data_IF_626017002304
#
_entry.id   IF_626017002304
#
_cell.length_a   1.000
_cell.length_b   1.000
_cell.length_c   1.000
_cell.angle_alpha   90.00
_cell.angle_beta   90.00
_cell.angle_gamma   90.00
#
_symmetry.space_group_name_H-M   'P 1'
#
loop_
_entity.id
_entity.type
_entity.pdbx_description
1 polymer ?
#
# COMPACT_ATOMS: atom_id res chain seq x y z
N UNK A 1 -19.42 21.95 -8.09
CA UNK A 1 -19.19 20.75 -8.77
C UNK A 1 -18.38 19.68 -8.63
N UNK A 2 -18.30 19.29 -7.65
CA UNK A 2 -18.27 18.12 -7.57
C UNK A 2 -18.71 16.35 -7.32
N UNK A 3 -20.46 16.70 -6.57
CA UNK A 3 -21.79 16.28 -6.57
C UNK A 3 -22.04 15.75 -7.90
N UNK A 4 -21.82 16.52 -9.35
CA UNK A 4 -22.51 15.92 -10.55
C UNK A 4 -21.82 15.18 -10.97
N UNK A 5 -20.67 14.70 -10.68
CA UNK A 5 -19.99 13.71 -11.18
C UNK A 5 -20.72 12.29 -10.76
N UNK A 6 -21.27 11.65 -10.08
CA UNK A 6 -21.58 10.84 -9.14
C UNK A 6 -22.50 10.37 -9.80
N UNK A 7 -23.25 10.32 -10.55
CA UNK A 7 -24.49 9.45 -11.44
C UNK A 7 -24.55 9.38 -12.75
N UNK A 8 -23.69 10.20 -13.37
CA UNK A 8 -23.85 9.91 -14.99
C UNK A 8 -22.46 10.14 -16.11
N UNK A 9 -21.49 9.18 -15.19
CA UNK A 9 -20.46 8.98 -15.99
C UNK A 9 -20.78 7.79 -16.96
N UNK A 10 -21.16 8.36 -18.31
CA UNK A 10 -21.43 7.17 -19.07
C UNK A 10 -20.08 6.36 -19.43
N UNK A 11 -20.25 4.99 -19.23
CA UNK A 11 -19.15 4.39 -19.30
C UNK A 11 -18.95 3.70 -20.99
N UNK A 12 -17.76 3.97 -21.13
CA UNK A 12 -17.26 3.12 -22.86
C UNK A 12 -16.63 2.26 -23.07
N UNK A 13 -17.00 1.27 -23.07
CA UNK A 13 -16.85 -0.26 -23.12
C UNK A 13 -14.76 -0.49 -23.74
N UNK A 14 -14.78 0.46 -24.85
CA UNK A 14 -13.56 0.56 -25.50
C UNK A 14 -12.11 1.22 -24.87
N UNK A 15 -12.95 2.24 -23.93
CA UNK A 15 -12.05 3.46 -23.18
C UNK A 15 -12.13 2.91 -21.58
N UNK A 16 -12.31 1.18 -21.14
CA UNK A 16 -12.65 1.09 -19.84
C UNK A 16 -11.42 1.28 -19.08
N UNK A 17 -10.33 1.70 -19.53
CA UNK A 17 -8.86 1.67 -18.79
C UNK A 17 -8.62 2.98 -18.51
N UNK A 18 -8.93 4.19 -19.26
CA UNK A 18 -9.72 5.59 -19.17
C UNK A 18 -9.99 5.78 -17.64
N UNK A 19 -11.25 4.89 -17.76
CA UNK A 19 -12.32 5.21 -16.57
C UNK A 19 -11.40 4.55 -15.29
N UNK A 20 -11.43 3.25 -15.25
CA UNK A 20 -10.79 2.71 -13.95
C UNK A 20 -9.32 3.59 -13.49
N UNK A 21 -8.66 4.24 -14.70
CA UNK A 21 -7.46 4.83 -13.89
C UNK A 21 -7.92 6.52 -13.33
N UNK A 22 -8.83 7.13 -13.93
CA UNK A 22 -9.56 8.45 -13.60
C UNK A 22 -10.33 7.75 -12.38
N UNK A 23 -11.01 7.02 -11.93
CA UNK A 23 -11.79 6.46 -10.82
C UNK A 23 -10.93 6.22 -9.98
N UNK A 24 -9.38 5.20 -9.92
CA UNK A 24 -8.86 5.44 -9.03
C UNK A 24 -8.07 6.68 -8.22
N UNK A 25 -7.74 7.47 -9.35
CA UNK A 25 -7.14 8.90 -9.22
C UNK A 25 -8.22 10.23 -8.10
N UNK A 26 -9.12 9.54 -8.57
CA UNK A 26 -10.73 10.73 -7.86
C UNK A 26 -11.18 9.89 -6.78
N UNK A 27 -10.95 8.81 -6.04
CA UNK A 27 -11.52 8.29 -5.11
C UNK A 27 -13.12 7.84 -5.13
N UNK A 28 -12.87 7.40 -6.76
CA UNK A 28 -14.21 6.56 -6.97
C UNK A 28 -14.59 5.18 -6.65
N UNK A 29 -14.57 4.45 -5.58
CA UNK A 29 -15.06 3.13 -5.54
C UNK A 29 -15.64 2.69 -6.38
N UNK A 30 -17.30 3.16 -6.23
CA UNK A 30 -18.73 3.24 -7.02
C UNK A 30 -18.27 2.84 -8.46
N UNK A 31 -17.37 3.77 -9.29
CA UNK A 31 -17.49 3.70 -10.65
C UNK A 31 -16.13 2.50 -11.03
N UNK A 32 -15.24 2.37 -10.26
CA UNK A 32 -14.05 0.97 -10.41
C UNK A 32 -14.94 0.00 -10.53
N UNK A 33 -16.40 -0.27 -9.47
CA UNK A 33 -16.69 -1.29 -9.18
C UNK A 33 -17.54 -1.34 -10.56
N UNK A 34 -18.30 -0.21 -11.36
CA UNK A 34 -19.25 -0.26 -12.49
C UNK A 34 -18.50 -0.78 -13.46
N UNK A 35 -17.26 -0.24 -13.48
CA UNK A 35 -16.30 -0.48 -14.65
C UNK A 35 -15.93 -2.09 -15.23
N UNK A 36 -15.86 -3.15 -13.83
CA UNK A 36 -15.33 -3.90 -14.25
C UNK A 36 -16.83 -5.09 -14.31
N UNK A 37 -18.07 -4.55 -13.72
CA UNK A 37 -19.32 -5.05 -13.84
C UNK A 37 -20.27 -5.12 -14.87
N UNK A 38 -20.19 -3.85 -15.43
CA UNK A 38 -21.05 -3.28 -16.39
C UNK A 38 -20.47 -3.57 -17.76
N UNK A 39 -19.28 -3.47 -18.30
CA UNK A 39 -18.94 -3.47 -19.29
C UNK A 39 -18.42 -4.66 -20.21
N UNK A 40 -18.64 -5.87 -19.04
CA UNK A 40 -18.65 -7.04 -19.56
C UNK A 40 -16.98 -7.73 -19.86
N UNK A 41 -16.08 -7.12 -18.96
CA UNK A 41 -14.83 -7.35 -19.44
C UNK A 41 -14.30 -8.81 -18.52
N UNK A 42 -13.07 -9.27 -18.79
CA UNK A 42 -13.02 -10.26 -18.66
C UNK A 42 -12.08 -9.93 -17.05
N UNK A 43 -12.78 -9.58 -16.14
CA UNK A 43 -12.27 -8.81 -14.90
C UNK A 43 -11.17 -9.60 -14.38
N UNK A 44 -10.80 -10.59 -13.99
CA UNK A 44 -9.63 -11.40 -13.42
C UNK A 44 -8.54 -10.72 -13.94
N UNK A 45 -8.18 -10.67 -15.34
CA UNK A 45 -7.47 -10.32 -16.21
C UNK A 45 -7.16 -8.62 -16.35
N UNK A 46 -8.25 -8.40 -16.56
CA UNK A 46 -8.71 -6.77 -16.49
C UNK A 46 -8.43 -5.86 -15.38
N UNK A 47 -9.06 -6.84 -13.93
CA UNK A 47 -8.22 -5.77 -12.54
C UNK A 47 -6.59 -5.89 -12.41
N UNK A 48 -6.29 -7.13 -12.69
CA UNK A 48 -4.71 -7.02 -12.40
C UNK A 48 -3.93 -6.74 -14.00
N UNK A 49 -4.58 -6.04 -14.60
CA UNK A 49 -3.16 -5.24 -15.91
C UNK A 49 -2.49 -4.21 -14.89
N UNK A 50 -1.25 -4.57 -15.91
CA UNK A 50 -0.37 -3.66 -14.77
C UNK A 50 0.35 -2.27 -15.77
N UNK A 51 0.67 -1.51 -14.75
CA UNK A 51 1.36 0.03 -15.58
C UNK A 51 2.55 -0.20 -16.56
N UNK A 52 2.60 -0.04 -17.86
CA UNK A 52 3.62 0.52 -18.49
C UNK A 52 4.66 1.54 -18.54
N UNK A 53 5.73 1.00 -17.75
CA UNK A 53 6.62 2.31 -18.74
C UNK A 53 7.09 3.18 -20.16
N UNK A 54 6.52 4.45 -20.29
CA UNK A 54 7.32 4.17 -21.78
C UNK A 54 8.24 5.26 -21.79
N UNK A 55 8.92 5.47 -22.90
CA UNK A 55 9.79 6.46 -23.02
C UNK A 55 9.48 7.66 -24.10
N UNK A 56 8.51 7.83 -24.44
CA UNK A 56 7.92 8.74 -25.44
C UNK A 56 6.47 9.07 -25.03
N UNK A 57 6.10 10.14 -25.08
CA UNK A 57 4.76 11.21 -24.66
C UNK A 57 4.68 10.77 -23.16
N UNK A 58 3.58 10.13 -22.84
CA UNK A 58 3.00 10.08 -21.26
C UNK A 58 4.39 8.91 -20.44
N UNK A 59 4.99 9.12 -19.31
CA UNK A 59 5.63 7.97 -19.08
C UNK A 59 5.11 7.06 -18.49
N UNK A 60 3.67 6.39 -18.54
CA UNK A 60 3.42 5.42 -18.06
C UNK A 60 1.69 5.43 -18.80
N UNK A 61 1.28 4.11 -19.22
CA UNK A 61 0.73 3.62 -19.75
C UNK A 61 -0.31 2.10 -18.70
N UNK A 62 -1.62 2.78 -18.88
CA UNK A 62 -2.19 1.60 -18.52
C UNK A 62 -3.30 1.16 -19.69
N UNK A 63 -3.08 -0.21 -20.26
CA UNK A 63 -3.99 -1.01 -20.85
C UNK A 63 -4.43 0.00 -22.38
N UNK A 64 -3.09 0.88 -22.88
CA UNK A 64 -3.10 1.81 -23.76
C UNK A 64 -3.48 3.43 -23.53
N UNK A 65 -3.73 3.46 -22.31
CA UNK A 65 -4.28 4.87 -21.49
C UNK A 65 -3.03 5.51 -20.75
N UNK A 66 -2.31 6.39 -21.68
CA UNK A 66 -1.23 7.22 -21.19
C UNK A 66 -1.81 8.30 -20.07
N UNK A 67 -1.29 8.26 -19.16
CA UNK A 67 -0.63 9.11 -17.56
C UNK A 67 -0.17 9.43 -17.38
N UNK A 68 0.10 10.60 -16.41
CA UNK A 68 1.04 10.88 -15.35
C UNK A 68 1.24 11.07 -13.83
N UNK A 69 2.18 10.70 -13.45
CA UNK A 69 2.38 11.11 -12.16
C UNK A 69 3.04 12.69 -11.78
N UNK A 70 3.33 12.87 -10.66
CA UNK A 70 3.38 14.17 -10.32
C UNK A 70 5.19 14.84 -10.40
N UNK A 71 6.00 13.35 -10.62
CA UNK A 71 7.86 13.97 -11.14
C UNK A 71 7.59 14.01 -12.30
N UNK A 72 6.72 13.28 -12.96
CA UNK A 72 7.43 13.47 -15.04
C UNK A 72 6.03 14.74 -15.11
N UNK A 73 5.20 15.40 -14.39
CA UNK A 73 4.13 16.32 -14.63
C UNK A 73 5.13 17.51 -14.77
N UNK A 74 4.99 18.34 -16.40
CA UNK A 74 5.45 19.32 -17.39
C UNK A 74 4.18 20.51 -16.82
N UNK A 75 4.59 21.75 -16.28
CA UNK A 75 3.67 23.02 -16.30
C UNK A 75 2.87 22.90 -16.97
N UNK A 76 2.24 22.46 -17.89
CA UNK A 76 1.36 22.26 -19.12
C UNK A 76 0.29 20.69 -18.41
N UNK A 77 0.84 19.44 -17.91
CA UNK A 77 0.12 18.69 -18.01
C UNK A 77 -0.07 18.48 -15.93
N UNK A 78 -1.71 17.65 -16.59
CA UNK A 78 -2.47 17.59 -14.79
C UNK A 78 -2.05 15.85 -14.42
N UNK A 79 -1.16 15.95 -13.38
CA UNK A 79 -1.10 14.62 -13.07
C UNK A 79 -1.90 13.94 -12.17
N UNK A 80 -1.93 12.75 -12.30
CA UNK A 80 -3.29 11.70 -11.81
C UNK A 80 -2.93 11.53 -10.72
N UNK A 81 -1.70 11.10 -10.08
CA UNK A 81 -1.27 10.37 -8.99
C UNK A 81 0.56 10.90 -8.70
N UNK A 82 0.11 11.01 -7.11
CA UNK A 82 1.83 11.72 -6.72
C UNK A 82 2.97 10.58 -6.92
N UNK A 83 2.82 9.44 -6.90
CA UNK A 83 3.72 8.29 -7.14
C UNK A 83 3.24 7.38 -8.07
N UNK A 84 3.54 6.52 -9.28
CA UNK A 84 3.52 5.48 -10.28
C UNK A 84 4.86 4.87 -10.37
N UNK A 85 4.81 3.69 -10.31
CA UNK A 85 6.06 2.74 -10.47
C UNK A 85 5.54 1.59 -11.64
N UNK A 86 6.66 1.39 -12.68
CA UNK A 86 6.59 0.74 -13.17
C UNK A 86 5.47 -1.43 -12.66
N UNK A 87 4.73 -1.59 -13.70
CA UNK A 87 4.38 -2.87 -12.81
C UNK A 87 3.10 -2.88 -12.10
N UNK A 88 2.74 -1.51 -11.48
CA UNK A 88 1.62 -1.25 -10.74
C UNK A 88 0.26 -1.53 -10.70
N UNK A 89 -0.43 -2.30 -10.40
CA UNK A 89 -1.80 -2.58 -10.71
C UNK A 89 -2.66 -1.33 -10.20
N UNK A 90 -3.89 -1.66 -10.28
CA UNK A 90 -5.02 -0.70 -10.00
C UNK A 90 -4.45 -0.34 -8.21
N UNK A 91 -4.66 -2.06 -7.62
CA UNK A 91 -4.66 -2.14 -6.39
C UNK A 91 -3.59 -1.54 -5.55
N UNK A 92 -2.38 -1.38 -6.71
CA UNK A 92 -0.91 -0.86 -6.31
C UNK A 92 -1.11 0.55 -5.93
N UNK A 93 -1.80 1.24 -7.13
CA UNK A 93 -2.20 2.97 -7.46
C UNK A 93 -3.43 3.11 -6.51
N UNK A 94 -4.29 2.72 -5.96
CA UNK A 94 -5.11 2.71 -4.61
C UNK A 94 -4.66 3.39 -3.79
N UNK A 95 -3.75 1.61 -2.94
CA UNK A 95 -2.63 2.01 -1.77
C UNK A 95 -2.05 2.73 -1.59
N UNK A 96 -1.54 3.71 -3.15
CA UNK A 96 0.03 4.41 -2.82
C UNK A 96 -0.84 6.24 -2.87
N UNK A 97 -1.94 6.13 -3.49
CA UNK A 97 -3.01 7.23 -3.07
C UNK A 97 -3.46 6.69 -1.85
N UNK A 98 -3.73 6.03 -0.85
CA UNK A 98 -4.12 6.11 0.59
C UNK A 98 -5.67 5.86 0.08
N UNK A 99 -6.30 5.34 -0.62
CA UNK A 99 -7.61 5.14 -0.90
C UNK A 99 -8.11 3.55 -0.51
N UNK A 100 -8.32 3.29 0.74
CA UNK A 100 -8.56 2.17 1.22
C UNK A 100 -10.46 1.94 0.66
N UNK A 101 -10.87 2.62 0.08
CA UNK A 101 -12.47 2.42 -0.73
C UNK A 101 -12.41 1.74 -1.91
N UNK A 102 -11.39 2.07 -2.54
CA UNK A 102 -11.39 1.85 -3.88
C UNK A 102 -10.12 0.38 -3.89
N UNK A 103 -9.41 0.34 -2.94
CA UNK A 103 -9.15 -0.88 -2.62
C UNK A 103 -9.86 -2.04 -2.45
N UNK A 104 -10.91 -2.00 -1.69
CA UNK A 104 -11.90 -2.74 -1.21
C UNK A 104 -12.50 -3.42 -1.78
N UNK A 105 -13.17 -2.40 -3.28
CA UNK A 105 -14.03 -2.86 -4.23
C UNK A 105 -13.03 -3.88 -5.59
N UNK A 106 -11.69 -3.32 -5.43
CA UNK A 106 -10.69 -3.73 -6.01
C UNK A 106 -10.28 -5.70 -5.63
N UNK A 107 -10.41 -5.21 -4.39
CA UNK A 107 -9.79 -6.68 -3.67
C UNK A 107 -11.11 -7.59 -3.69
N UNK A 108 -12.46 -7.34 -3.98
CA UNK A 108 -14.09 -7.85 -4.01
C UNK A 108 -14.20 -8.26 -5.45
N UNK A 109 -12.96 -7.17 -6.51
CA UNK A 109 -12.83 -7.78 -7.89
C UNK A 109 -12.25 -9.06 -7.91
N UNK A 110 -11.79 -9.72 -7.31
CA UNK A 110 -10.31 -10.33 -7.56
C UNK A 110 -8.93 -10.00 -7.82
N UNK A 111 -9.00 -8.71 -7.10
CA UNK A 111 -7.45 -8.40 -7.53
C UNK A 111 -6.29 -8.82 -6.89
N UNK A 112 -5.44 -8.99 -7.16
CA UNK A 112 -4.17 -10.11 -6.89
C UNK A 112 -3.13 -9.33 -6.03
N UNK A 113 -3.05 -10.02 -4.72
CA UNK A 113 -2.59 -9.83 -3.40
C UNK A 113 -0.76 -9.39 -3.61
N UNK A 114 -0.49 -10.62 -4.41
CA UNK A 114 0.73 -11.27 -4.87
C UNK A 114 1.49 -10.49 -6.02
N UNK A 115 0.81 -10.08 -6.88
CA UNK A 115 1.47 -9.55 -8.22
C UNK A 115 2.74 -8.03 -7.83
N UNK A 116 3.88 -8.46 -7.70
CA UNK A 116 4.98 -7.51 -7.78
C UNK A 116 4.93 -5.93 -9.04
N UNK A 117 5.35 -5.02 -8.66
CA UNK A 117 5.69 -4.36 -9.71
C UNK A 117 7.21 -4.39 -9.96
N UNK A 118 7.76 -3.54 -10.77
CA UNK A 118 9.44 -3.27 -11.66
C UNK A 118 9.70 -3.56 -10.00
N UNK A 119 9.72 -2.63 -8.94
CA UNK A 119 10.74 -2.51 -8.05
C UNK A 119 10.73 -3.16 -6.99
N UNK A 120 9.40 -4.51 -7.06
CA UNK A 120 9.36 -5.72 -6.34
C UNK A 120 8.38 -5.95 -5.21
N UNK A 121 7.54 -4.48 -5.28
CA UNK A 121 6.47 -4.35 -4.30
C UNK A 121 5.33 -4.81 -4.50
N UNK A 122 4.65 -5.61 -3.59
CA UNK A 122 3.65 -6.10 -3.59
C UNK A 122 2.62 -5.47 -3.02
N UNK A 123 1.22 -5.44 -3.62
CA UNK A 123 -0.10 -5.11 -2.43
C UNK A 123 -0.12 -5.84 -1.46
N UNK A 124 0.19 -7.04 -1.01
CA UNK A 124 0.15 -7.40 0.43
C UNK A 124 1.14 -6.60 1.07
N UNK A 125 2.50 -6.99 0.54
CA UNK A 125 3.34 -5.63 1.38
C UNK A 125 3.43 -4.03 1.93
N UNK A 126 2.11 -3.50 0.80
CA UNK A 126 1.78 -1.98 1.34
C UNK A 126 0.84 -2.39 1.99
N UNK A 127 0.06 -3.16 2.40
CA UNK A 127 -1.02 -3.83 3.05
C UNK A 127 -0.31 -4.07 4.46
N UNK A 128 0.07 -4.82 4.58
CA UNK A 128 1.11 -4.92 5.70
C UNK A 128 1.57 -3.44 6.59
N UNK A 129 2.55 -3.17 5.90
CA UNK A 129 3.23 -1.77 6.46
C UNK A 129 1.85 -0.50 6.73
N UNK A 130 1.36 -0.70 6.16
CA UNK A 130 -0.04 -0.03 6.78
C UNK A 130 -1.04 0.01 8.25
N UNK A 131 -1.10 -1.72 8.18
CA UNK A 131 -1.62 -2.09 9.02
C UNK A 131 0.01 -2.40 10.10
N UNK A 132 0.96 -2.31 9.91
CA UNK A 132 1.99 -2.15 11.20
C UNK A 132 2.37 -0.52 11.56
N UNK A 133 1.74 0.16 10.98
CA UNK A 133 1.57 1.77 11.27
C UNK A 133 0.74 1.66 12.04
N UNK A 134 -0.92 1.78 11.34
CA UNK A 134 -2.00 2.02 12.21
C UNK A 134 -1.42 1.34 14.22
N UNK A 135 -1.59 -0.02 14.08
CA UNK A 135 -1.03 -0.63 15.09
C UNK A 135 -0.04 0.04 15.99
N UNK A 136 1.02 0.28 15.50
CA UNK A 136 2.34 0.61 16.12
C UNK A 136 1.34 2.44 16.69
N UNK A 137 0.90 2.95 16.10
CA UNK A 137 -0.38 4.08 16.70
C UNK A 137 -1.24 4.08 17.38
N UNK A 138 -1.68 3.10 17.47
CA UNK A 138 -2.61 2.61 18.54
C UNK A 138 -2.45 2.32 19.94
N UNK A 139 -0.75 1.64 20.01
CA UNK A 139 -0.01 1.53 21.07
C UNK A 139 0.64 2.47 21.79
N UNK A 140 0.34 3.85 20.83
CA UNK A 140 1.35 4.91 21.23
C UNK A 140 0.33 5.70 22.19
N UNK A 141 -0.62 5.66 21.44
CA UNK A 141 -1.96 6.53 21.80
C UNK A 141 -2.86 5.59 23.43
N UNK A 142 -2.17 4.79 24.11
CA UNK A 142 -2.46 4.70 25.09
C UNK A 142 -1.75 5.40 26.10
N UNK A 143 -0.91 5.72 25.90
CA UNK A 143 0.15 6.70 26.61
C UNK A 143 -0.96 8.15 27.35
N UNK A 144 -1.18 8.60 27.79
CA UNK A 144 -2.42 9.26 28.35
C UNK A 144 -1.08 11.19 27.75
N UNK A 145 -1.60 11.69 27.16
CA UNK A 145 -0.86 12.95 26.78
C UNK A 145 -2.14 14.45 27.69
N UNK A 146 -0.88 15.09 28.52
CA UNK A 146 -1.57 16.07 29.29
C UNK A 146 -1.48 17.40 28.65
N UNK A 147 -2.35 17.38 27.64
CA UNK A 147 -1.83 18.79 26.84
C UNK A 147 -3.20 19.75 26.13
N UNK A 148 -4.34 20.72 26.78
CA UNK A 148 -4.22 22.14 25.56
C UNK A 148 -5.89 21.88 25.03
N UNK A 149 -7.10 22.78 25.44
CA UNK A 149 -8.13 23.26 24.25
C UNK A 149 -7.97 23.69 23.87
N UNK A 150 -7.08 24.20 23.14
CA UNK A 150 -6.60 25.22 22.06
C UNK A 150 -6.45 24.19 20.42
N UNK A 151 -5.96 22.94 20.77
CA UNK A 151 -6.13 21.94 19.98
C UNK A 151 -7.07 21.30 19.18
N UNK A 152 -8.32 21.59 20.18
CA UNK A 152 -9.81 20.46 20.16
C UNK A 152 -10.33 21.01 18.99
N UNK A 153 -10.98 22.14 18.42
CA UNK A 153 -11.44 22.51 17.01
C UNK A 153 -10.76 22.29 15.79
N UNK A 154 -9.62 22.53 15.43
CA UNK A 154 -9.00 21.85 14.34
C UNK A 154 -8.80 20.58 14.49
N UNK A 155 -8.76 19.82 15.34
CA UNK A 155 -8.42 18.99 15.18
C UNK A 155 -9.92 18.04 14.97
N UNK A 156 -11.05 18.41 15.18
CA UNK A 156 -12.70 17.57 15.17
C UNK A 156 -12.39 17.22 13.84
N UNK A 157 -12.42 18.07 12.60
CA UNK A 157 -12.50 18.04 11.50
C UNK A 157 -11.73 16.94 10.58
N UNK A 158 -10.33 17.15 11.04
CA UNK A 158 -9.12 16.34 10.55
C UNK A 158 -9.96 14.63 11.18
N UNK A 159 -10.14 14.81 12.45
CA UNK A 159 -10.60 13.87 13.38
C UNK A 159 -11.81 13.09 12.65
N UNK A 160 -12.49 13.12 12.06
CA UNK A 160 -13.81 12.96 11.56
C UNK A 160 -13.15 12.14 9.93
N UNK A 161 -12.23 13.35 9.35
CA UNK A 161 -11.79 12.05 7.90
C UNK A 161 -11.06 11.02 8.26
N UNK A 162 -9.73 11.20 9.46
CA UNK A 162 -9.28 10.31 9.64
C UNK A 162 -9.87 8.77 10.31
N UNK A 163 -10.90 9.29 10.81
CA UNK A 163 -11.89 8.38 11.66
C UNK A 163 -12.43 7.29 9.95
N UNK A 164 -12.74 8.32 9.44
CA UNK A 164 -13.75 7.69 8.30
C UNK A 164 -12.94 6.84 7.62
N UNK A 165 -11.91 7.16 7.22
CA UNK A 165 -10.09 6.61 6.62
C UNK A 165 -10.10 5.30 7.53
N UNK A 166 -9.90 4.96 8.69
CA UNK A 166 -9.23 4.47 10.14
C UNK A 166 -10.29 3.38 9.87
N UNK A 167 -11.54 3.58 9.71
CA UNK A 167 -12.63 2.68 9.98
C UNK A 167 -12.63 1.78 7.85
N UNK A 168 -12.72 2.61 7.04
CA UNK A 168 -12.27 1.79 5.79
C UNK A 168 -10.93 1.31 5.79
N UNK A 169 -10.03 1.42 6.39
CA UNK A 169 -8.78 0.64 6.51
C UNK A 169 -9.14 -0.77 7.38
N UNK A 170 -10.11 -0.38 8.43
CA UNK A 170 -10.23 -1.74 9.15
C UNK A 170 -10.92 -2.90 8.55
N UNK A 171 -12.15 -1.86 7.69
CA UNK A 171 -12.74 -3.34 6.60
C UNK A 171 -11.63 -3.81 5.23
N UNK A 172 -10.91 -2.72 5.22
CA UNK A 172 -10.13 -3.76 4.28
C UNK A 172 -9.19 -4.23 4.68
N UNK A 173 -8.64 -4.62 5.64
CA UNK A 173 -7.92 -5.59 6.64
C UNK A 173 -8.40 -6.88 6.48
N UNK A 174 -9.76 -6.57 7.65
CA UNK A 174 -10.82 -7.58 7.39
C UNK A 174 -10.76 -8.33 6.34
N UNK A 175 -10.87 -8.20 5.11
CA UNK A 175 -10.73 -8.66 3.45
C UNK A 175 -10.13 -9.43 3.14
N UNK A 176 -8.55 -8.74 3.82
CA UNK A 176 -7.00 -9.49 3.54
C UNK A 176 -6.50 -10.12 4.48
N UNK A 177 -6.73 -10.14 6.16
CA UNK A 177 -6.93 -10.91 7.00
C UNK A 177 -5.74 -11.65 6.71
N UNK A 178 -6.24 -13.14 6.04
CA UNK A 178 -5.30 -14.13 5.81
C UNK A 178 -4.16 -13.98 5.03
N UNK A 179 -3.92 -13.33 4.02
CA UNK A 179 -3.00 -12.69 3.00
C UNK A 179 -1.72 -12.10 3.69
N UNK A 180 -2.34 -11.05 4.47
CA UNK A 180 -1.50 -10.45 5.39
C UNK A 180 -0.88 -10.71 6.54
N UNK A 181 -1.95 -11.81 7.47
CA UNK A 181 -0.99 -12.73 8.68
C UNK A 181 -0.22 -14.02 8.11
N UNK A 182 -0.43 -14.46 6.61
CA UNK A 182 0.50 -15.16 5.46
C UNK A 182 2.19 -14.54 5.84
N UNK A 183 1.81 -13.56 5.00
CA UNK A 183 3.15 -12.59 4.70
C UNK A 183 3.64 -12.23 5.78
N UNK A 184 3.02 -12.18 6.99
CA UNK A 184 3.57 -11.42 8.41
C UNK A 184 4.24 -12.98 8.47
N UNK A 185 3.89 -14.36 8.90
CA UNK A 185 4.27 -15.31 9.32
C UNK A 185 5.83 -15.62 8.02
N UNK A 186 5.73 -15.65 7.22
CA UNK A 186 6.67 -15.73 5.94
C UNK A 186 7.82 -14.82 6.25
N UNK A 187 7.33 -13.60 6.53
CA UNK A 187 8.47 -12.65 6.78
C UNK A 187 9.14 -12.61 8.11
N UNK A 188 8.27 -13.16 9.46
CA UNK A 188 8.86 -13.37 10.95
C UNK A 188 9.64 -14.32 10.46
N UNK A 189 9.58 -15.64 9.80
CA UNK A 189 10.23 -16.48 9.66
C UNK A 189 11.83 -16.85 8.95
N UNK A 190 11.37 -15.74 7.86
CA UNK A 190 12.55 -15.09 6.75
C UNK A 190 13.56 -14.09 7.89
N UNK A 191 13.42 -13.51 8.37
CA UNK A 191 14.34 -12.64 9.55
C UNK A 191 14.38 -13.54 10.84
N UNK A 192 13.93 -14.51 11.37
CA UNK A 192 14.13 -15.28 12.46
C UNK A 192 15.33 -16.23 11.94
N UNK A 193 15.78 -16.61 10.87
CA UNK A 193 16.46 -17.54 9.90
C UNK A 193 17.57 -16.50 9.43
N UNK A 194 17.62 -15.41 9.37
CA UNK A 194 18.60 -14.18 8.90
C UNK A 194 19.03 -13.77 10.54
N UNK A 195 18.41 -13.18 11.42
CA UNK A 195 19.18 -13.13 12.57
C UNK A 195 19.64 -14.72 13.00
N UNK A 196 19.32 -15.80 13.01
CA UNK A 196 19.76 -16.88 13.53
C UNK A 196 21.28 -16.90 12.42
N UNK A 197 21.20 -16.66 11.16
CA UNK A 197 23.06 -16.79 10.43
C UNK A 197 23.45 -15.99 11.24
N UNK A 198 23.42 -14.80 11.41
CA UNK A 198 24.52 -13.50 11.99
C UNK A 198 24.64 -13.84 13.38
N UNK A 199 23.79 -14.21 14.29
CA UNK A 199 24.22 -14.90 15.74
C UNK A 199 25.13 -15.50 16.13
N UNK A 200 25.27 -17.23 14.72
CA UNK A 200 25.56 -18.16 14.80
C UNK A 200 27.37 -18.16 14.88
N UNK A 201 27.37 -16.69 13.39
CA UNK A 201 28.55 -16.18 13.11
C UNK A 201 29.04 -15.21 14.40
N UNK A 202 29.02 -14.67 14.74
CA UNK A 202 29.26 -13.38 15.39
C UNK A 202 28.15 -13.00 17.05
N UNK A 203 27.85 -13.90 17.23
CA UNK A 203 26.97 -13.63 19.02
C UNK A 203 26.36 -14.66 19.26
N UNK A 204 26.83 -15.69 19.62
CA UNK A 204 26.19 -16.93 19.64
C UNK A 204 25.36 -17.08 20.94
N UNK A 205 25.64 -16.53 21.80
CA UNK A 205 25.05 -16.41 23.39
C UNK A 205 23.32 -15.46 23.29
N UNK A 206 23.30 -14.75 21.92
CA UNK A 206 22.15 -14.26 21.27
C UNK A 206 21.10 -14.89 20.74
N UNK A 207 21.88 -16.38 20.48
CA UNK A 207 20.76 -16.94 20.09
C UNK A 207 19.38 -17.41 20.39
N UNK A 208 19.45 -17.37 21.76
CA UNK A 208 18.62 -17.59 22.58
C UNK A 208 17.20 -16.75 22.94
N UNK A 209 17.60 -15.30 22.80
CA UNK A 209 17.11 -14.35 22.65
C UNK A 209 16.17 -13.73 21.20
N UNK A 210 16.47 -14.63 20.37
CA UNK A 210 15.75 -14.13 19.09
C UNK A 210 14.31 -14.22 19.32
N UNK A 211 14.11 -14.98 19.95
CA UNK A 211 12.22 -15.17 19.67
C UNK A 211 11.78 -13.76 20.66
N UNK A 212 12.36 -13.50 21.86
CA UNK A 212 12.51 -12.27 22.41
C UNK A 212 12.00 -10.91 22.03
N UNK A 213 13.05 -10.64 20.74
CA UNK A 213 13.26 -9.98 19.82
C UNK A 213 12.75 -9.10 18.86
N UNK A 214 11.81 -10.78 18.17
CA UNK A 214 11.04 -10.66 17.42
C UNK A 214 9.79 -10.18 18.04
N UNK A 215 9.25 -11.00 19.52
CA UNK A 215 8.33 -10.24 20.04
C UNK A 215 8.27 -8.77 20.62
N UNK A 216 9.52 -8.26 20.55
CA UNK A 216 9.51 -6.70 21.00
C UNK A 216 9.18 -5.53 19.60
N UNK A 217 9.74 -6.59 18.55
CA UNK A 217 9.92 -5.54 16.98
C UNK A 217 8.56 -6.44 16.20
N UNK A 218 7.50 -6.84 16.78
CA UNK A 218 6.01 -7.38 16.36
C UNK A 218 5.94 -6.51 15.38
N UNK A 219 5.92 -6.61 13.97
CA UNK A 219 5.40 -5.42 12.90
C UNK A 219 7.02 -4.55 12.58
N UNK A 220 8.01 -5.00 12.49
CA UNK A 220 9.08 -3.99 12.93
C UNK A 220 10.71 -5.29 12.30
N UNK A 221 10.12 -5.99 12.12
CA UNK A 221 11.31 -7.35 12.34
C UNK A 221 12.36 -6.94 11.20
N UNK A 222 11.74 -6.12 9.83
CA UNK A 222 13.18 -5.92 8.90
C UNK A 222 13.66 -4.89 9.74
N UNK A 223 13.39 -4.19 10.52
CA UNK A 223 14.07 -2.96 10.92
C UNK A 223 15.54 -3.43 12.23
N UNK A 224 14.68 -4.38 12.83
CA UNK A 224 15.52 -5.10 13.72
C UNK A 224 16.45 -6.00 12.91
N UNK A 225 16.58 -6.93 12.02
CA UNK A 225 17.10 -7.17 11.35
C UNK A 225 18.74 -6.39 10.65
N UNK A 226 17.97 -5.25 9.54
CA UNK A 226 18.50 -3.89 9.32
C UNK A 226 19.42 -3.74 10.45
N UNK A 227 19.47 -3.32 11.75
CA UNK A 227 20.24 -3.09 13.14
C UNK A 227 21.17 -4.16 13.15
N UNK A 228 20.89 -5.21 12.92
CA UNK A 228 21.80 -5.62 13.67
C UNK A 228 22.92 -6.55 12.49
N UNK A 229 22.10 -6.42 11.16
CA UNK A 229 23.38 -6.70 9.96
C UNK A 229 24.33 -5.57 10.49
N UNK A 230 23.72 -4.38 9.85
CA UNK A 230 24.63 -2.92 10.12
C UNK A 230 26.14 -3.08 11.01
N UNK A 231 24.86 -3.53 12.68
CA UNK A 231 26.03 -3.52 13.84
C UNK A 231 27.27 -5.10 13.64
N UNK A 232 27.39 -6.08 12.95
CA UNK A 232 28.05 -7.46 13.26
C UNK A 232 28.68 -7.35 11.79
N UNK A 233 27.93 -6.74 10.50
CA UNK A 233 28.40 -6.88 8.95
C UNK A 233 29.66 -6.17 8.84
N UNK A 234 29.10 -4.45 8.89
CA UNK A 234 29.70 -3.21 8.25
C UNK A 234 30.89 -3.23 9.84
N UNK A 235 30.92 -3.47 11.20
CA UNK A 235 31.94 -3.58 11.51
C UNK A 235 33.11 -4.64 11.47
N UNK A 236 33.25 -5.13 10.56
CA UNK A 236 34.38 -5.91 10.29
C UNK A 236 35.92 -4.89 9.76
N UNK A 237 36.58 -4.95 10.62
CA UNK A 237 37.83 -4.51 10.13
C UNK A 237 38.45 -4.93 8.75
N UNK A 238 38.42 -4.44 7.82
CA UNK A 238 39.24 -4.89 6.25
C UNK A 238 40.24 -5.94 6.75
N UNK A 239 40.50 -7.23 7.14
CA UNK A 239 41.78 -7.94 7.41
C UNK A 239 42.65 -8.21 5.91
#
# INVERSE_FOLDING_TARGET
MQAAYQEEAKLVAHRWSLHAVQAVAHHHSIIVRRVFTELGLPVESSVNTQVVAFGFGAPFDFAGYGFFDRRFSTPATNPLFDRVEAGDTLLLLALRHHDPSTAIELVKLNASLTCPNAVGETPVQLLFHRLATVRLHERQKSIPDTGSPIRDAYNREQTKQTLAKQKEYIALFALVDEAVSRYHSELRAHVHKELTAVYEKFAPDRLAKIPIQLQEFEFMELVLLETVQRKYLETEPSQ
#
